data_IF_967947787494
#
_entry.id   IF_967947787494
#
_cell.length_a   1.000
_cell.length_b   1.000
_cell.length_c   1.000
_cell.angle_alpha   90.00
_cell.angle_beta   90.00
_cell.angle_gamma   90.00
#
_symmetry.space_group_name_H-M   'P 1'
#
loop_
_entity.id
_entity.type
_entity.pdbx_description
1 polymer ?
#
# COMPACT_ATOMS: atom_id res chain seq x y z
N UNK A 1 -2.40 -4.66 -14.98
CA UNK A 1 -3.96 -4.46 -16.23
C UNK A 1 -2.38 -4.01 -18.00
N UNK A 2 -3.28 -4.87 -19.01
CA UNK A 2 -2.44 -4.35 -19.97
C UNK A 2 -2.59 -3.09 -20.92
N UNK A 3 -1.83 -2.56 -21.22
CA UNK A 3 -1.57 -1.06 -21.63
C UNK A 3 -0.88 -0.96 -23.39
N UNK A 4 -1.86 -0.81 -24.37
CA UNK A 4 -1.42 -1.20 -25.63
C UNK A 4 -0.41 0.39 -25.83
N UNK A 5 0.44 0.71 -25.77
CA UNK A 5 1.31 2.03 -25.87
C UNK A 5 2.49 2.04 -26.39
N UNK A 6 3.30 2.28 -27.02
CA UNK A 6 4.35 2.31 -27.35
C UNK A 6 5.36 3.23 -27.12
N UNK A 7 5.04 4.55 -26.01
CA UNK A 7 6.02 5.16 -25.86
C UNK A 7 5.89 4.93 -24.04
N UNK A 8 6.88 4.13 -23.79
CA UNK A 8 7.23 4.21 -22.38
C UNK A 8 7.56 5.31 -21.56
N UNK A 9 7.81 6.55 -21.97
CA UNK A 9 7.82 7.67 -21.05
C UNK A 9 6.65 8.66 -21.00
N UNK A 10 6.08 8.60 -21.58
CA UNK A 10 4.50 9.12 -21.73
C UNK A 10 3.94 8.19 -20.41
N UNK A 11 3.82 6.44 -20.48
CA UNK A 11 3.33 5.70 -19.47
C UNK A 11 3.98 5.76 -18.10
N UNK A 12 5.28 6.25 -18.42
CA UNK A 12 5.80 6.15 -16.80
C UNK A 12 5.26 7.64 -16.15
N UNK A 13 5.50 8.77 -16.99
CA UNK A 13 4.88 10.15 -16.39
C UNK A 13 3.16 10.05 -15.91
N UNK A 14 2.40 9.12 -16.53
CA UNK A 14 1.16 9.16 -16.15
C UNK A 14 1.01 7.90 -14.75
N UNK A 15 2.07 7.06 -14.47
CA UNK A 15 2.38 6.21 -13.30
C UNK A 15 2.60 7.49 -12.19
N UNK A 16 3.88 8.08 -12.68
CA UNK A 16 3.65 9.20 -11.64
C UNK A 16 2.95 10.25 -11.03
N UNK A 17 2.32 10.70 -12.48
CA UNK A 17 0.98 11.31 -12.27
C UNK A 17 0.01 11.06 -11.14
N UNK A 18 -0.56 9.53 -11.64
CA UNK A 18 -1.59 8.92 -10.75
C UNK A 18 -0.98 8.72 -9.20
N UNK A 19 0.46 8.39 -8.68
CA UNK A 19 0.50 8.48 -7.78
C UNK A 19 0.52 9.55 -6.65
N UNK A 20 0.56 10.68 -7.43
CA UNK A 20 0.76 12.01 -7.23
C UNK A 20 -0.53 12.63 -6.93
N UNK A 21 -1.60 12.27 -7.31
CA UNK A 21 -2.87 12.48 -7.38
C UNK A 21 -3.59 11.81 -6.18
N UNK A 22 -3.18 10.93 -5.81
CA UNK A 22 -3.64 10.10 -4.62
C UNK A 22 -2.73 10.77 -3.54
N UNK A 23 -1.70 11.62 -3.66
CA UNK A 23 -0.89 12.17 -3.02
C UNK A 23 0.32 10.83 -2.25
N UNK A 24 0.59 10.86 -2.61
CA UNK A 24 1.64 9.60 -2.29
C UNK A 24 3.30 9.95 -2.58
N UNK A 25 4.20 10.02 -1.32
CA UNK A 25 5.38 10.59 -1.43
C UNK A 25 6.26 9.64 -2.24
N UNK A 26 6.78 9.95 -3.19
CA UNK A 26 8.02 9.12 -4.22
C UNK A 26 8.86 8.96 -3.16
N UNK A 27 9.22 7.34 -2.37
CA UNK A 27 10.19 6.71 -1.83
C UNK A 27 11.55 6.71 -3.08
N UNK A 28 11.27 6.37 -3.90
CA UNK A 28 11.89 5.30 -5.05
C UNK A 28 11.61 5.61 -6.94
N UNK A 29 12.01 5.93 -7.75
CA UNK A 29 12.08 5.75 -9.06
C UNK A 29 13.36 5.34 -9.72
N UNK A 30 12.98 3.71 -10.16
CA UNK A 30 13.81 3.04 -10.79
C UNK A 30 13.55 3.19 -12.79
N UNK A 31 13.82 3.81 -13.22
CA UNK A 31 13.47 3.31 -14.78
C UNK A 31 14.35 2.06 -15.45
N UNK A 32 15.17 1.85 -15.17
CA UNK A 32 15.89 0.65 -15.19
C UNK A 32 15.20 -0.68 -14.80
N UNK A 33 14.93 -0.31 -13.45
CA UNK A 33 13.52 -1.93 -12.85
C UNK A 33 12.49 -1.78 -13.36
N UNK A 34 12.14 -0.41 -13.74
CA UNK A 34 10.40 -0.10 -14.14
C UNK A 34 9.65 0.04 -12.93
N UNK A 35 10.24 0.18 -11.66
CA UNK A 35 9.67 0.09 -10.66
C UNK A 35 9.78 1.39 -10.14
N UNK A 36 8.49 2.26 -9.37
CA UNK A 36 8.17 2.90 -8.76
C UNK A 36 7.42 2.42 -6.93
N UNK A 37 8.05 3.02 -6.00
CA UNK A 37 7.68 2.63 -4.69
C UNK A 37 7.75 3.90 -3.91
N UNK A 38 6.20 4.30 -3.47
CA UNK A 38 6.17 5.16 -2.57
C UNK A 38 6.52 4.87 -0.75
N UNK A 39 6.65 6.23 -0.55
CA UNK A 39 6.82 5.63 1.28
C UNK A 39 5.32 5.59 1.58
N UNK A 40 5.52 5.35 3.00
CA UNK A 40 4.17 5.28 3.65
C UNK A 40 3.44 6.62 3.84
N UNK A 41 2.03 6.34 3.53
CA UNK A 41 1.45 8.27 3.89
C UNK A 41 0.20 6.95 4.70
N UNK A 42 -0.08 8.28 5.83
CA UNK A 42 -0.84 7.83 6.91
C UNK A 42 -2.01 8.80 6.44
N UNK A 43 -3.31 7.75 6.46
CA UNK A 43 -4.74 7.95 6.10
C UNK A 43 -5.84 7.27 6.99
N UNK A 44 -6.52 8.16 7.35
CA UNK A 44 -7.99 7.80 7.79
C UNK A 44 -8.86 7.93 6.69
N UNK A 45 -9.62 6.55 6.50
CA UNK A 45 -10.68 6.33 6.04
C UNK A 45 -11.11 6.78 4.13
N UNK A 46 -10.52 6.13 3.07
CA UNK A 46 -11.30 5.74 1.91
C UNK A 46 -11.31 6.58 1.32
N UNK A 47 -11.89 7.89 1.13
CA UNK A 47 -11.84 8.91 -0.44
C UNK A 47 -11.66 10.07 0.08
N UNK A 48 -10.81 10.63 -0.55
CA UNK A 48 -10.29 12.03 -0.55
C UNK A 48 -11.13 12.49 -1.56
N UNK A 49 -12.06 13.78 -1.12
CA UNK A 49 -13.18 13.72 -2.32
C UNK A 49 -13.04 14.46 -3.77
N UNK A 50 -11.82 14.62 -4.04
CA UNK A 50 -11.32 15.04 -5.00
C UNK A 50 -12.08 14.44 -6.58
N UNK A 51 -12.10 13.34 -6.66
CA UNK A 51 -12.81 12.88 -8.14
C UNK A 51 -14.25 12.92 -7.71
N UNK A 52 -14.56 14.09 -8.14
CA UNK A 52 -16.22 14.10 -8.39
C UNK A 52 -16.67 13.59 -8.70
N UNK A 53 -17.53 12.27 -8.06
CA UNK A 53 -18.75 11.60 -8.11
C UNK A 53 -19.51 11.07 -7.07
N UNK A 54 -20.14 11.96 -6.42
CA UNK A 54 -21.16 11.45 -5.30
C UNK A 54 -21.28 10.09 -4.17
N UNK A 55 -20.74 10.24 -3.51
CA UNK A 55 -21.25 9.08 -2.20
C UNK A 55 -21.18 9.62 -0.72
N UNK A 56 -22.12 9.88 -0.09
CA UNK A 56 -22.36 9.54 1.15
C UNK A 56 -21.35 10.20 2.52
N UNK A 57 -22.32 11.33 2.42
CA UNK A 57 -21.91 11.91 3.65
C UNK A 57 -22.03 11.32 4.75
N UNK A 58 -22.71 10.09 4.66
CA UNK A 58 -23.24 9.51 6.26
C UNK A 58 -21.65 8.41 6.83
N UNK A 59 -20.74 7.94 6.16
CA UNK A 59 -19.43 7.08 6.47
C UNK A 59 -18.08 8.43 7.53
N UNK A 60 -18.98 9.38 7.58
CA UNK A 60 -17.71 10.12 8.19
C UNK A 60 -18.23 10.38 9.83
N UNK A 61 -19.25 9.26 10.65
CA UNK A 61 -19.08 9.47 11.87
C UNK A 61 -19.47 7.77 12.21
N UNK A 62 -18.63 6.88 12.33
CA UNK A 62 -18.30 6.29 13.51
C UNK A 62 -17.28 5.53 12.68
N UNK A 63 -16.46 4.92 13.92
CA UNK A 63 -15.25 3.84 13.90
C UNK A 63 -14.04 4.05 12.73
N UNK A 64 -12.78 4.36 12.66
CA UNK A 64 -11.60 3.51 13.97
C UNK A 64 -10.66 4.44 13.64
N UNK A 65 -10.61 4.92 15.54
CA UNK A 65 -9.11 5.73 15.46
C UNK A 65 -7.98 4.99 15.61
N UNK A 66 -7.88 3.74 15.14
CA UNK A 66 -6.47 3.31 14.38
C UNK A 66 -5.95 3.98 13.27
N UNK A 67 -4.99 4.30 13.34
CA UNK A 67 -4.40 5.11 12.52
C UNK A 67 -3.82 3.80 10.98
N UNK A 68 -4.30 4.04 9.95
CA UNK A 68 -3.82 3.31 8.79
C UNK A 68 -2.69 3.83 8.07
N UNK A 69 -1.72 3.32 7.71
CA UNK A 69 -0.81 3.52 6.75
C UNK A 69 -0.63 2.59 5.40
N UNK A 70 -0.67 3.24 4.13
CA UNK A 70 -0.47 2.66 3.08
C UNK A 70 0.74 2.59 2.44
N UNK A 71 1.31 1.77 1.71
CA UNK A 71 2.43 1.75 0.82
C UNK A 71 2.32 1.04 -0.66
N UNK A 72 2.22 1.76 -1.59
CA UNK A 72 2.22 1.52 -3.30
C UNK A 72 3.58 1.19 -3.76
N UNK A 73 3.39 -0.01 -4.98
CA UNK A 73 4.72 -0.60 -5.67
C UNK A 73 4.33 -0.48 -6.90
N UNK A 74 4.40 0.10 -7.96
CA UNK A 74 3.84 -0.02 -9.06
C UNK A 74 4.80 -0.29 -9.99
N UNK A 75 4.41 -1.48 -10.77
CA UNK A 75 5.77 -2.00 -11.72
C UNK A 75 5.42 -2.34 -13.32
N UNK A 76 6.26 -1.65 -13.77
CA UNK A 76 5.84 -1.41 -15.62
C UNK A 76 6.74 -3.04 -15.85
N UNK A 77 5.75 -4.33 -16.90
CA UNK A 77 6.67 -4.97 -17.59
C UNK A 77 6.10 -5.32 -19.09
N UNK A 78 6.74 -4.92 -19.93
CA UNK A 78 7.07 -4.94 -21.09
C UNK A 78 6.29 -6.34 -21.23
N UNK A 79 5.20 -6.27 -22.31
CA UNK A 79 4.74 -8.01 -22.75
C UNK A 79 5.26 -8.28 -24.12
N UNK A 80 5.26 -9.47 -23.53
CA UNK A 80 6.05 -10.61 -24.84
C UNK A 80 5.20 -11.41 -26.29
N UNK A 81 3.82 -11.12 -25.67
CA UNK A 81 2.84 -11.65 -26.32
C UNK A 81 2.01 -10.46 -27.18
N UNK A 82 2.38 -9.30 -27.23
CA UNK A 82 1.21 -7.88 -27.63
C UNK A 82 2.03 -7.26 -27.27
N UNK A 83 2.26 -6.08 -28.58
CA UNK A 83 2.59 -4.47 -28.22
C UNK A 83 2.12 -3.73 -27.15
N UNK A 84 3.17 -3.23 -26.13
CA UNK A 84 2.41 -2.71 -24.94
C UNK A 84 2.62 -3.33 -23.55
N UNK A 85 3.12 -2.83 -22.72
CA UNK A 85 2.76 -2.91 -21.12
C UNK A 85 1.90 -3.17 -20.27
N UNK A 86 2.47 -4.29 -19.46
CA UNK A 86 1.72 -5.18 -18.38
C UNK A 86 2.11 -3.92 -16.94
N UNK A 87 0.92 -3.43 -16.71
CA UNK A 87 1.29 -2.68 -15.14
C UNK A 87 0.56 -3.55 -13.99
N UNK A 88 1.34 -3.54 -13.29
CA UNK A 88 1.27 -4.21 -11.71
C UNK A 88 0.95 -2.55 -10.94
N UNK A 89 -0.09 -2.73 -10.04
CA UNK A 89 -0.16 -1.82 -8.75
C UNK A 89 -0.21 -2.63 -7.57
N UNK A 90 0.55 -2.66 -6.75
CA UNK A 90 0.50 -3.65 -5.53
C UNK A 90 0.62 -2.42 -4.13
N UNK A 91 -0.60 -2.61 -3.55
CA UNK A 91 -0.99 -1.15 -2.15
C UNK A 91 -0.84 -2.10 -1.26
N UNK A 92 -0.06 -1.80 -0.34
CA UNK A 92 -0.02 -2.57 1.11
C UNK A 92 -0.71 -1.83 1.85
N UNK A 93 -1.45 -2.30 3.53
CA UNK A 93 -1.92 -1.60 4.33
C UNK A 93 -1.22 -2.10 5.50
N UNK A 94 -1.17 -0.94 6.47
CA UNK A 94 -0.58 -1.77 8.13
C UNK A 94 -1.48 -0.60 8.94
N UNK A 95 -1.78 -1.20 9.96
CA UNK A 95 -2.61 -0.94 10.63
C UNK A 95 -1.79 -0.26 12.11
N UNK A 96 -1.64 0.77 12.86
CA UNK A 96 -0.88 0.55 14.05
C UNK A 96 -1.54 0.24 15.00
N UNK A 97 -0.74 -0.74 15.72
CA UNK A 97 -0.37 -1.41 16.56
C UNK A 97 -0.01 -0.80 18.25
N UNK A 98 -1.59 -0.42 18.98
CA UNK A 98 -1.98 0.29 20.20
C UNK A 98 -2.00 -0.51 21.15
N UNK A 99 -0.96 -0.40 22.28
CA UNK A 99 -0.88 -0.99 23.26
C UNK A 99 -1.97 -0.46 24.23
N UNK A 100 -2.74 -1.93 23.90
CA UNK A 100 -3.81 -1.51 24.78
C UNK A 100 -3.67 -1.49 26.15
N UNK A 101 -4.58 -0.57 26.41
CA UNK A 101 -5.01 -0.35 28.35
C UNK A 101 -4.89 -1.57 29.28
N UNK A 102 -4.68 -2.76 28.58
CA UNK A 102 -4.75 -3.78 29.67
C UNK A 102 -3.40 -4.18 30.39
N UNK A 103 -2.83 -3.36 29.77
CA UNK A 103 -1.23 -3.66 30.55
C UNK A 103 -1.19 -2.84 31.91
N UNK A 104 -2.41 -2.55 32.19
CA UNK A 104 -2.56 -1.84 33.96
C UNK A 104 -3.71 -3.00 34.46
N UNK A 105 -3.73 -4.08 34.33
CA UNK A 105 -4.30 -4.75 35.67
C UNK A 105 -3.40 -5.14 36.32
N UNK A 106 -3.54 -4.99 37.59
CA UNK A 106 -2.56 -5.47 38.96
C UNK A 106 -3.05 -6.93 39.01
N UNK A 107 -2.30 -7.62 38.10
CA UNK A 107 -2.73 -8.87 38.45
C UNK A 107 -1.88 -9.98 37.08
N UNK A 108 -0.79 -9.23 37.31
CA UNK A 108 -0.32 -10.20 36.02
C UNK A 108 0.58 -11.44 36.86
N UNK A 109 0.49 -12.38 37.79
CA UNK A 109 1.15 -13.43 38.01
C UNK A 109 0.83 -14.28 36.87
N UNK A 110 2.13 -14.82 36.43
CA UNK A 110 2.40 -16.05 35.97
C UNK A 110 4.19 -16.12 35.55
N UNK A 111 4.09 -17.56 36.24
CA UNK A 111 5.13 -18.71 37.09
C UNK A 111 6.03 -18.69 35.95
N UNK A 112 7.61 -18.44 36.62
CA UNK A 112 8.91 -18.89 36.15
C UNK A 112 8.59 -20.10 35.94
N UNK A 113 8.22 -21.12 35.00
CA UNK A 113 8.30 -23.02 34.79
C UNK A 113 9.83 -22.92 33.84
N UNK A 114 10.65 -23.55 33.99
CA UNK A 114 11.41 -23.90 32.91
C UNK A 114 11.36 -25.11 32.51
N UNK A 115 12.23 -25.02 31.34
CA UNK A 115 13.26 -25.47 30.82
C UNK A 115 13.06 -26.05 29.03
N UNK A 116 14.22 -26.00 28.79
CA UNK A 116 14.86 -25.80 27.01
C UNK A 116 14.33 -26.93 25.96
N UNK A 117 14.17 -26.52 25.16
CA UNK A 117 14.34 -27.59 23.77
C UNK A 117 14.60 -26.82 22.61
N UNK A 118 15.48 -26.84 22.43
CA UNK A 118 16.51 -26.83 20.79
C UNK A 118 15.33 -27.23 20.31
N UNK A 119 15.50 -26.38 19.21
CA UNK A 119 14.99 -26.19 17.99
C UNK A 119 15.52 -25.31 17.05
N UNK A 120 16.69 -25.60 16.85
CA UNK A 120 17.41 -24.77 15.13
C UNK A 120 16.34 -25.08 13.85
N UNK A 121 15.60 -23.64 14.04
CA UNK A 121 15.22 -23.43 12.55
C UNK A 121 15.67 -21.70 12.27
N UNK A 122 16.58 -22.14 11.14
CA UNK A 122 16.74 -20.75 10.55
C UNK A 122 15.68 -20.16 10.06
N UNK A 123 14.30 -19.25 11.15
CA UNK A 123 13.67 -18.41 10.76
C UNK A 123 14.90 -17.06 10.18
N UNK A 124 15.05 -16.88 8.98
CA UNK A 124 15.72 -15.28 8.71
C UNK A 124 14.43 -14.29 9.73
N UNK A 125 14.80 -13.88 11.02
CA UNK A 125 14.33 -13.27 11.38
C UNK A 125 14.97 -11.95 10.89
N UNK A 126 13.87 -11.15 9.94
CA UNK A 126 13.67 -10.17 9.50
C UNK A 126 13.40 -9.40 10.54
N UNK A 127 14.40 -9.28 11.66
CA UNK A 127 14.16 -8.50 12.94
C UNK A 127 12.65 -6.99 12.48
N UNK A 128 11.59 -7.21 12.54
CA UNK A 128 10.92 -6.12 12.27
C UNK A 128 11.05 -5.55 14.06
N UNK A 129 11.83 -4.71 14.31
CA UNK A 129 12.04 -4.15 14.86
C UNK A 129 10.94 -3.07 15.64
N UNK A 130 10.46 -3.04 16.69
CA UNK A 130 9.34 -3.14 17.48
C UNK A 130 8.65 -1.25 16.53
N UNK A 131 7.87 -2.04 15.80
CA UNK A 131 7.29 -1.06 15.13
C UNK A 131 5.41 -1.04 15.14
N UNK A 132 5.20 -0.25 16.16
CA UNK A 132 3.56 -0.30 16.46
C UNK A 132 3.04 -0.40 15.13
N UNK A 133 3.33 -1.11 14.12
CA UNK A 133 2.74 -0.87 12.78
C UNK A 133 2.54 -3.06 12.74
N UNK A 134 1.49 -3.34 12.47
CA UNK A 134 0.73 -4.44 12.08
C UNK A 134 0.68 -4.66 10.88
N UNK A 135 1.44 -5.50 9.47
CA UNK A 135 1.11 -5.76 8.59
C UNK A 135 -0.59 -5.99 8.04
N UNK A 136 -1.53 -5.16 7.44
CA UNK A 136 -2.78 -5.88 7.22
C UNK A 136 -3.37 -6.90 5.51
N UNK A 137 -1.97 -6.58 4.85
CA UNK A 137 -1.81 -7.81 3.83
C UNK A 137 -2.38 -6.09 2.59
N UNK A 138 -2.60 -6.77 1.24
CA UNK A 138 -3.12 -5.99 0.02
C UNK A 138 -4.40 -5.10 0.29
N UNK A 139 -4.58 -4.18 -0.43
CA UNK A 139 -5.40 -3.05 -0.47
C UNK A 139 -6.03 -3.02 -1.99
N UNK A 140 -6.30 -4.11 -2.12
CA UNK A 140 -7.27 -4.33 -3.81
C UNK A 140 -8.01 -2.98 -4.02
N UNK A 141 -8.47 -2.72 -3.18
CA UNK A 141 -9.69 -1.44 -3.48
C UNK A 141 -9.03 -0.23 -4.28
N UNK A 142 -7.89 0.38 -3.30
CA UNK A 142 -7.15 0.89 -3.66
C UNK A 142 -6.29 0.60 -5.01
N UNK A 143 -6.02 -0.37 -5.20
CA UNK A 143 -5.02 -1.18 -6.62
C UNK A 143 -6.20 -0.83 -7.60
N UNK A 144 -7.02 -1.54 -7.58
CA UNK A 144 -8.47 -1.34 -8.67
C UNK A 144 -8.25 0.64 -8.84
N UNK A 145 -8.59 1.72 -7.95
CA UNK A 145 -8.65 2.82 -8.10
C UNK A 145 -7.93 3.57 -8.81
N UNK A 146 -6.52 3.32 -8.61
CA UNK A 146 -5.37 3.82 -8.94
C UNK A 146 -5.41 3.43 -11.10
N UNK A 147 -5.46 1.82 -10.56
CA UNK A 147 -5.66 1.31 -12.07
C UNK A 147 -6.47 2.66 -13.13
N UNK A 148 -7.89 2.39 -12.03
CA UNK A 148 -9.06 3.01 -12.61
C UNK A 148 -8.53 4.48 -13.64
N UNK A 149 -7.68 5.53 -12.28
CA UNK A 149 -7.11 6.55 -12.80
C UNK A 149 -6.34 6.74 -14.05
N UNK A 150 -5.53 6.07 -13.96
CA UNK A 150 -4.03 5.65 -14.81
C UNK A 150 -4.84 5.41 -16.33
N UNK A 151 -6.11 4.78 -15.93
CA UNK A 151 -6.39 4.25 -17.18
C UNK A 151 -7.44 5.42 -18.07
N UNK A 152 -7.78 6.38 -17.29
CA UNK A 152 -8.70 7.86 -17.55
C UNK A 152 -7.57 8.41 -17.98
N UNK A 153 -6.28 8.72 -17.92
CA UNK A 153 -5.45 9.65 -17.89
C UNK A 153 -4.94 9.55 -19.33
N UNK A 154 -4.75 7.93 -19.61
CA UNK A 154 -4.23 7.58 -20.94
C UNK A 154 -5.25 7.41 -21.99
N UNK A 155 -6.53 7.66 -21.57
CA UNK A 155 -7.79 7.99 -22.30
C UNK A 155 -7.13 9.55 -22.72
N UNK A 156 -7.45 10.05 -21.96
CA UNK A 156 -7.12 12.11 -21.91
C UNK A 156 -6.10 11.91 -22.86
N UNK A 157 -5.25 11.79 -22.92
CA UNK A 157 -4.09 12.10 -24.20
C UNK A 157 -3.56 11.55 -25.17
N UNK A 158 -4.75 10.72 -25.58
CA UNK A 158 -5.40 10.57 -27.42
C UNK A 158 -5.79 11.52 -28.11
#
# INVERSE_FOLDING_TARGET
>A
MLISTSNEDLLWERMVETLEDFQFPILKENRLSRVIETDYKVGASLFEPWHGDSVGLADRMESTLQSVRRRVIVTMVPSEQQPGYLIHVEAYKEFEDLPGLAANSPGGATFLESRPLDRDLEQIQGQSANSGWMSAGRDYKLEQAMMGQLRHLLTQSR
#
